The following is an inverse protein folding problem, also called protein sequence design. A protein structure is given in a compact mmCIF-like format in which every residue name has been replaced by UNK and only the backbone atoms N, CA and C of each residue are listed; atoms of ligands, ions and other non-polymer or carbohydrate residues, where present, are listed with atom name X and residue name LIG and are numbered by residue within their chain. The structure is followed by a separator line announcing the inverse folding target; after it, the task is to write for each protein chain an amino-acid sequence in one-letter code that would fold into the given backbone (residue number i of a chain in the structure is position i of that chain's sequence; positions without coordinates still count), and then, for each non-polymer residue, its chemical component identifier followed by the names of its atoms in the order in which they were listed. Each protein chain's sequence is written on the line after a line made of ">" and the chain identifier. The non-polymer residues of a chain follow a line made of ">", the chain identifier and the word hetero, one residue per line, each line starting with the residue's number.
data_IF_002544408997
#
_entry.id   IF_002544408997
#
_cell.length_a   1.000
_cell.length_b   1.000
_cell.length_c   1.000
_cell.angle_alpha   90.00
_cell.angle_beta   90.00
_cell.angle_gamma   90.00
#
_symmetry.space_group_name_H-M   'P 1'
#
loop_
_entity.id
_entity.type
_entity.pdbx_description
1 polymer ?
#
# COMPACT_ATOMS: atom_id res chain seq x y z
N UNK A 1 -59.54 -25.37 54.40
CA UNK A 1 -58.74 -24.79 53.95
C UNK A 1 -57.57 -24.80 53.37
N UNK A 2 -57.12 -25.34 52.19
CA UNK A 2 -55.87 -25.78 51.66
C UNK A 2 -55.29 -24.76 50.59
N UNK A 3 -53.71 -23.87 51.61
CA UNK A 3 -53.02 -22.79 50.59
C UNK A 3 -52.62 -23.51 49.64
N UNK A 4 -52.65 -22.71 48.29
CA UNK A 4 -51.87 -23.58 47.30
C UNK A 4 -50.65 -22.29 47.37
N UNK A 5 -49.55 -23.27 47.35
CA UNK A 5 -48.35 -22.14 47.31
C UNK A 5 -47.93 -22.75 45.82
N UNK A 6 -47.79 -21.38 44.44
CA UNK A 6 -47.28 -21.61 43.47
C UNK A 6 -45.90 -21.94 43.25
N UNK A 7 -44.97 -22.17 43.37
CA UNK A 7 -43.99 -22.14 42.82
C UNK A 7 -43.41 -21.99 41.53
N UNK A 8 -42.79 -20.39 41.59
CA UNK A 8 -42.79 -19.81 40.26
C UNK A 8 -41.20 -20.26 40.06
N UNK A 9 -41.44 -21.43 39.23
CA UNK A 9 -39.60 -21.25 38.94
C UNK A 9 -39.34 -20.31 37.39
N UNK A 10 -38.44 -19.58 37.66
CA UNK A 10 -37.42 -18.51 37.37
C UNK A 10 -36.48 -19.53 36.22
N UNK A 11 -37.07 -20.05 35.10
CA UNK A 11 -35.46 -20.44 34.72
C UNK A 11 -34.90 -19.21 33.99
N UNK A 12 -33.95 -19.04 34.26
CA UNK A 12 -32.70 -17.71 33.69
C UNK A 12 -32.40 -18.81 32.24
N UNK A 13 -32.71 -18.73 31.76
CA UNK A 13 -32.12 -18.63 30.08
C UNK A 13 -30.52 -17.84 29.98
N UNK A 14 -29.25 -18.52 30.61
CA UNK A 14 -28.08 -17.88 30.20
C UNK A 14 -27.81 -18.14 29.27
N UNK A 15 -28.16 -17.17 27.92
CA UNK A 15 -27.66 -17.22 27.03
C UNK A 15 -25.68 -16.95 26.88
N UNK A 16 -25.44 -17.96 27.08
CA UNK A 16 -23.73 -17.69 26.49
C UNK A 16 -23.50 -17.05 25.12
N UNK A 17 -23.73 -16.16 25.29
CA UNK A 17 -23.00 -14.89 23.82
C UNK A 17 -21.60 -15.97 24.13
N UNK A 18 -21.57 -17.25 23.29
CA UNK A 18 -20.20 -17.29 22.80
C UNK A 18 -19.54 -16.76 21.56
N UNK A 19 -18.89 -15.18 22.18
CA UNK A 19 -18.21 -14.20 21.40
C UNK A 19 -16.82 -15.23 21.39
N UNK A 20 -17.19 -16.09 19.89
CA UNK A 20 -15.83 -16.16 19.17
C UNK A 20 -14.96 -14.89 18.88
N UNK A 21 -14.28 -14.53 19.45
CA UNK A 21 -13.79 -13.01 19.61
C UNK A 21 -12.51 -13.29 17.77
N UNK A 22 -13.05 -12.49 16.99
CA UNK A 22 -12.96 -12.64 16.10
C UNK A 22 -11.51 -12.02 15.97
N UNK A 23 -10.01 -12.86 15.82
CA UNK A 23 -8.86 -12.04 15.89
C UNK A 23 -8.82 -11.04 15.26
N UNK A 24 -8.98 -9.72 15.13
CA UNK A 24 -9.27 -8.73 14.45
C UNK A 24 -8.02 -8.07 14.62
N UNK A 25 -7.46 -7.21 13.78
CA UNK A 25 -6.34 -6.49 13.78
C UNK A 25 -7.00 -4.72 12.83
N UNK A 26 -7.12 -4.04 13.48
CA UNK A 26 -7.37 -2.79 12.97
C UNK A 26 -6.07 -1.45 11.94
N UNK A 27 -6.25 -0.86 11.24
CA UNK A 27 -5.22 -0.72 10.21
C UNK A 27 -6.10 0.49 10.11
N UNK A 28 -4.46 1.66 9.98
CA UNK A 28 -4.90 3.06 9.22
C UNK A 28 -4.90 2.77 7.56
N UNK A 29 -5.13 3.83 6.90
CA UNK A 29 -5.11 3.51 5.90
C UNK A 29 -5.51 5.03 4.68
N UNK A 30 -3.82 5.15 3.95
CA UNK A 30 -4.03 6.42 3.22
C UNK A 30 -3.26 6.17 1.33
N UNK A 31 -3.89 4.86 1.11
CA UNK A 31 -2.91 4.34 -0.19
C UNK A 31 -2.63 3.18 0.31
N UNK A 32 -1.70 2.58 1.41
CA UNK A 32 -1.37 1.98 1.88
C UNK A 32 -1.98 1.50 3.24
N UNK A 33 -2.00 0.08 3.39
CA UNK A 33 -2.36 -0.37 5.34
C UNK A 33 -1.66 -0.66 5.73
N UNK A 34 -1.63 0.21 7.24
CA UNK A 34 -0.65 0.27 8.27
C UNK A 34 -1.07 -0.39 8.97
N UNK A 35 -0.55 -0.98 9.52
CA UNK A 35 -0.75 -2.03 11.03
C UNK A 35 -0.02 -2.01 12.26
N UNK A 36 -0.43 -1.63 13.61
CA UNK A 36 0.17 -1.48 14.71
C UNK A 36 0.79 -2.75 14.73
N UNK A 37 2.33 -2.97 15.06
CA UNK A 37 3.84 -4.31 15.74
C UNK A 37 3.14 -3.12 16.93
N UNK A 38 3.18 -4.50 18.38
CA UNK A 38 2.93 -3.72 19.36
C UNK A 38 3.83 -4.38 20.14
N UNK A 39 4.81 -5.55 20.02
CA UNK A 39 5.99 -6.55 20.26
C UNK A 39 6.74 -7.31 19.55
N UNK A 40 8.07 -7.45 19.15
CA UNK A 40 9.05 -7.62 19.04
C UNK A 40 10.39 -8.36 19.84
N UNK A 41 10.18 -9.24 19.58
CA UNK A 41 11.44 -10.11 20.44
C UNK A 41 11.07 -10.11 21.68
N UNK A 42 9.67 -10.10 22.60
CA UNK A 42 9.68 -9.53 23.64
C UNK A 42 9.77 -8.32 24.16
N UNK A 43 10.13 -7.35 23.58
CA UNK A 43 10.04 -6.07 23.91
C UNK A 43 8.94 -5.32 23.37
N UNK A 44 8.02 -4.35 24.22
CA UNK A 44 7.25 -3.61 24.06
C UNK A 44 7.89 -2.63 23.03
N UNK A 45 6.73 -2.60 21.80
CA UNK A 45 6.80 -1.55 20.92
C UNK A 45 5.46 -0.67 20.33
N UNK A 46 5.70 0.17 19.62
CA UNK A 46 4.48 0.77 18.83
C UNK A 46 4.76 1.27 17.88
N UNK A 47 4.83 0.53 16.82
CA UNK A 47 5.60 0.58 15.39
C UNK A 47 4.46 0.34 14.28
N UNK A 48 3.98 1.27 13.15
CA UNK A 48 3.29 1.49 11.91
C UNK A 48 4.15 0.56 11.05
N UNK A 49 3.97 -0.51 10.69
CA UNK A 49 3.91 -1.14 9.43
C UNK A 49 3.36 -1.47 8.38
N UNK A 50 3.89 -0.99 7.16
CA UNK A 50 3.30 -1.53 5.83
C UNK A 50 2.68 -2.62 5.75
N UNK A 51 1.33 -3.15 5.39
CA UNK A 51 1.12 -4.88 5.04
C UNK A 51 1.18 -4.61 3.49
N UNK A 52 1.83 -5.84 3.19
CA UNK A 52 2.66 -5.39 1.54
C UNK A 52 2.95 -7.25 0.84
N UNK A 53 1.69 -7.47 0.38
CA UNK A 53 1.56 -8.68 -0.05
C UNK A 53 2.69 -8.58 -1.82
N UNK A 54 3.12 -7.57 -2.05
CA UNK A 54 4.56 -7.48 -3.42
C UNK A 54 5.83 -7.75 -2.38
N UNK A 55 5.96 -8.09 -1.26
CA UNK A 55 7.06 -8.14 -0.11
C UNK A 55 6.92 -9.58 0.16
N UNK A 56 8.07 -10.62 0.35
CA UNK A 56 7.69 -11.65 0.46
C UNK A 56 8.17 -12.03 2.07
N UNK A 57 8.77 -11.13 2.93
CA UNK A 57 9.17 -10.94 4.43
C UNK A 57 8.64 -9.91 5.21
N UNK A 58 9.12 -10.30 6.50
CA UNK A 58 9.26 -9.38 7.73
C UNK A 58 10.34 -8.39 7.85
N UNK A 59 10.29 -7.07 7.26
CA UNK A 59 11.32 -5.95 7.31
C UNK A 59 11.07 -5.16 8.36
N UNK A 60 12.39 -4.58 9.01
CA UNK A 60 12.30 -3.21 10.02
C UNK A 60 13.45 -2.14 9.90
N UNK A 61 12.74 -0.81 9.89
CA UNK A 61 13.07 0.11 9.70
C UNK A 61 14.32 0.23 10.81
N UNK A 62 15.23 0.76 10.32
CA UNK A 62 16.63 0.84 11.00
C UNK A 62 16.72 1.72 12.13
N UNK A 63 15.50 3.03 12.01
CA UNK A 63 16.18 4.40 12.65
C UNK A 63 14.91 3.40 13.93
N UNK A 64 13.67 2.96 13.24
CA UNK A 64 12.85 2.10 14.41
C UNK A 64 13.59 0.74 15.37
N UNK A 65 14.38 0.59 15.02
CA UNK A 65 15.26 -0.74 15.60
C UNK A 65 16.47 0.03 17.01
N UNK A 66 16.84 0.95 16.38
CA UNK A 66 18.08 1.99 17.32
C UNK A 66 16.96 2.76 18.39
N UNK A 67 16.19 3.25 17.96
CA UNK A 67 15.22 4.31 18.48
C UNK A 67 13.97 3.36 19.72
N UNK A 68 13.67 2.15 19.32
CA UNK A 68 13.52 1.16 20.17
C UNK A 68 14.36 0.13 20.95
N UNK A 69 15.51 -0.07 20.34
CA UNK A 69 16.83 -0.25 21.13
C UNK A 69 16.48 -1.95 20.81
N UNK A 70 16.12 -2.31 19.87
CA UNK A 70 16.04 -3.99 19.11
C UNK A 70 17.10 -4.10 18.91
N UNK A 71 18.11 -5.26 19.02
CA UNK A 71 18.91 -6.19 18.53
C UNK A 71 18.59 -7.25 18.48
N UNK A 72 19.71 -7.82 17.57
CA UNK A 72 20.02 -8.77 16.66
C UNK A 72 20.98 -9.60 16.85
N UNK A 73 21.56 -10.45 17.10
CA UNK A 73 23.20 -10.73 17.36
C UNK A 73 23.50 -11.64 15.75
N UNK A 74 22.64 -12.21 15.13
CA UNK A 74 23.14 -13.38 13.97
C UNK A 74 22.25 -12.13 12.73
N UNK A 75 22.96 -11.39 12.19
CA UNK A 75 22.92 -10.09 11.22
C UNK A 75 24.12 -10.40 9.57
N UNK A 76 23.37 -10.87 8.53
CA UNK A 76 24.23 -10.11 7.55
C UNK A 76 24.00 -9.60 6.59
N UNK A 77 25.36 -8.67 6.26
CA UNK A 77 25.08 -7.57 5.25
C UNK A 77 24.66 -8.34 4.11
N UNK A 78 23.62 -7.66 3.20
CA UNK A 78 23.33 -7.78 2.05
C UNK A 78 22.45 -6.83 1.30
N UNK A 79 22.05 -7.10 -0.50
CA UNK A 79 21.51 -6.00 -1.10
C UNK A 79 19.92 -6.33 -1.32
N UNK A 80 19.02 -5.44 -1.33
CA UNK A 80 17.67 -5.29 -2.45
C UNK A 80 17.53 -4.36 -3.00
N UNK A 81 16.71 -5.12 -4.18
CA UNK A 81 16.27 -4.17 -5.56
C UNK A 81 14.79 -3.81 -5.09
N UNK A 82 13.45 -3.43 -6.34
CA UNK A 82 12.33 -2.68 -6.06
C UNK A 82 12.22 -2.38 -7.32
N UNK A 83 11.23 -1.05 -7.04
CA UNK A 83 11.12 -0.56 -7.42
C UNK A 83 11.83 0.80 -8.34
N UNK A 84 12.09 0.58 -9.64
CA UNK A 84 13.18 1.53 -10.18
C UNK A 84 14.58 0.60 -10.31
N UNK A 85 15.73 1.61 -10.57
CA UNK A 85 16.76 0.70 -11.49
C UNK A 85 17.52 0.27 -10.94
N UNK A 86 17.70 0.37 -9.39
CA UNK A 86 19.13 0.50 -8.47
C UNK A 86 18.91 -0.69 -7.17
N UNK A 87 19.28 -0.61 -5.81
CA UNK A 87 19.32 -1.47 -5.19
C UNK A 87 19.86 -0.89 -3.98
N UNK A 88 19.55 -1.01 -2.50
CA UNK A 88 19.78 -0.99 -1.27
C UNK A 88 20.46 -1.68 -0.15
N UNK A 89 21.98 -1.13 0.30
CA UNK A 89 21.88 -1.93 1.40
C UNK A 89 21.56 -2.69 2.34
N UNK A 90 21.12 -3.64 3.05
CA UNK A 90 20.67 -4.16 3.75
C UNK A 90 21.00 -5.09 4.66
N UNK A 91 20.77 -5.16 5.84
CA UNK A 91 20.77 -6.62 7.02
C UNK A 91 19.65 -7.50 7.14
N UNK A 92 20.14 -8.86 6.70
CA UNK A 92 19.65 -9.95 6.95
C UNK A 92 19.61 -10.45 7.81
N UNK A 93 18.71 -10.79 9.36
CA UNK A 93 18.29 -11.20 10.27
C UNK A 93 18.73 -12.72 10.31
N UNK A 94 19.02 -13.22 10.34
CA UNK A 94 19.48 -15.28 10.69
C UNK A 94 18.82 -15.04 11.99
N UNK A 95 18.15 -15.28 12.77
CA UNK A 95 17.33 -15.43 14.20
C UNK A 95 16.06 -15.32 13.73
N UNK A 96 15.23 -16.26 14.05
CA UNK A 96 13.88 -15.93 13.84
C UNK A 96 13.45 -15.01 15.18
N UNK A 97 12.63 -13.67 14.19
CA UNK A 97 12.27 -12.62 14.98
C UNK A 97 10.77 -12.78 15.18
N UNK A 98 10.36 -13.08 16.49
CA UNK A 98 8.58 -12.73 16.87
C UNK A 98 8.39 -11.74 17.15
N UNK A 99 7.21 -11.48 16.47
CA UNK A 99 5.61 -10.41 16.54
C UNK A 99 4.51 -10.33 16.89
N UNK A 100 3.85 -9.35 17.62
CA UNK A 100 2.85 -9.58 17.50
C UNK A 100 2.17 -7.87 17.36
N UNK A 101 0.77 -8.38 16.90
CA UNK A 101 -0.27 -7.16 16.97
C UNK A 101 -0.96 -7.45 18.27
N UNK A 102 -1.94 -6.76 18.41
CA UNK A 102 -2.50 -6.90 20.10
C UNK A 102 -2.26 -8.19 20.77
N UNK A 103 -3.27 -9.13 20.26
CA UNK A 103 -3.29 -10.53 20.67
C UNK A 103 -3.01 -11.41 19.83
N UNK A 104 -2.26 -11.40 18.07
CA UNK A 104 -2.42 -12.19 17.48
C UNK A 104 -0.44 -11.97 17.18
N UNK A 105 -0.10 -13.26 17.89
CA UNK A 105 1.52 -13.80 18.14
C UNK A 105 1.98 -14.55 16.63
N UNK A 106 2.79 -13.58 16.14
CA UNK A 106 3.72 -14.18 14.78
C UNK A 106 4.99 -14.24 14.80
N UNK A 107 5.95 -15.03 13.86
CA UNK A 107 7.16 -14.94 13.62
C UNK A 107 7.63 -15.29 12.32
N UNK A 108 8.55 -14.59 11.97
CA UNK A 108 9.43 -14.43 10.97
C UNK A 108 10.46 -15.28 10.90
N UNK A 109 11.14 -16.25 9.94
CA UNK A 109 12.86 -17.14 10.04
C UNK A 109 13.50 -16.43 9.01
N UNK A 110 12.83 -15.20 8.33
CA UNK A 110 13.38 -14.44 7.14
C UNK A 110 13.16 -12.85 7.42
N UNK A 111 13.75 -12.14 7.90
CA UNK A 111 14.00 -10.57 8.32
C UNK A 111 15.23 -9.83 7.97
N UNK A 112 14.57 -8.89 7.31
CA UNK A 112 15.42 -7.85 6.97
C UNK A 112 15.47 -6.13 7.83
N UNK A 113 16.89 -5.85 8.00
CA UNK A 113 16.70 -4.60 8.24
C UNK A 113 17.07 -3.60 7.07
N UNK A 114 16.36 -2.34 7.00
CA UNK A 114 16.55 -1.89 5.97
C UNK A 114 16.24 0.09 6.29
N UNK A 115 16.61 1.18 5.93
CA UNK A 115 15.75 2.27 6.07
C UNK A 115 14.51 2.28 5.33
N UNK A 116 13.56 2.08 5.67
CA UNK A 116 12.49 2.63 5.07
C UNK A 116 12.25 4.08 5.02
N UNK A 117 12.21 4.65 6.40
CA UNK A 117 11.46 5.93 6.56
C UNK A 117 12.38 7.04 5.68
N UNK A 118 13.52 6.69 5.11
CA UNK A 118 14.07 7.34 4.18
C UNK A 118 13.39 7.32 2.55
N UNK A 119 12.40 6.25 2.37
CA UNK A 119 12.14 5.85 1.12
C UNK A 119 10.33 6.22 0.92
N UNK A 120 9.62 5.98 2.29
CA UNK A 120 8.04 5.75 2.63
C UNK A 120 7.95 6.67 3.40
N UNK A 121 8.48 7.03 4.00
CA UNK A 121 8.07 8.36 5.20
C UNK A 121 7.93 8.03 6.79
N UNK A 122 8.01 8.97 7.12
CA UNK A 122 7.77 8.50 8.99
C UNK A 122 7.48 7.27 9.87
N UNK A 123 6.07 7.26 8.71
CA UNK A 123 5.50 6.14 9.23
C UNK A 123 5.08 4.64 8.72
N UNK A 124 6.46 4.88 8.07
CA UNK A 124 6.67 3.72 7.80
C UNK A 124 8.44 2.56 8.70
N UNK A 125 7.72 2.13 9.79
CA UNK A 125 8.63 1.21 10.59
C UNK A 125 8.99 0.38 10.42
N UNK A 126 8.17 -0.35 9.03
CA UNK A 126 8.50 -1.64 8.48
C UNK A 126 7.68 -2.17 7.58
N UNK A 127 7.68 -3.36 6.98
CA UNK A 127 6.94 -4.04 6.21
C UNK A 127 6.68 -5.39 6.51
N UNK A 128 5.13 -5.89 6.77
CA UNK A 128 4.46 -7.20 6.98
C UNK A 128 4.19 -7.88 5.44
N UNK A 129 5.19 -8.50 4.88
CA UNK A 129 4.87 -8.94 3.78
C UNK A 129 4.33 -10.50 4.28
N UNK A 130 3.81 -10.95 2.24
CA UNK A 130 2.78 -11.74 2.18
C UNK A 130 3.02 -13.13 3.24
N UNK A 131 3.91 -13.63 3.93
CA UNK A 131 4.05 -14.38 4.89
C UNK A 131 3.39 -14.35 6.29
N UNK A 132 3.41 -12.72 6.45
CA UNK A 132 3.03 -12.04 7.95
C UNK A 132 2.20 -12.85 8.34
N UNK A 133 1.26 -13.84 8.22
CA UNK A 133 0.09 -14.22 8.83
C UNK A 133 0.19 -15.90 8.67
N UNK A 134 1.81 -16.18 8.69
CA UNK A 134 1.64 -17.98 8.78
C UNK A 134 1.19 -18.93 7.78
N UNK A 135 0.57 -18.54 6.76
CA UNK A 135 -0.30 -19.19 6.17
C UNK A 135 -1.69 -19.17 6.25
N UNK A 136 -2.19 -18.50 7.47
CA UNK A 136 -3.45 -18.29 8.36
C UNK A 136 -4.46 -17.54 7.00
N UNK A 137 -5.37 -17.77 7.07
CA UNK A 137 -6.55 -17.33 5.85
C UNK A 137 -6.82 -15.91 6.75
N UNK A 138 -7.33 -14.71 5.90
CA UNK A 138 -7.25 -13.95 6.57
C UNK A 138 -8.26 -12.63 5.58
N UNK A 139 -8.70 -11.73 6.31
CA UNK A 139 -9.75 -10.99 5.21
C UNK A 139 -9.31 -9.80 5.55
N UNK A 140 -9.03 -8.96 4.25
CA UNK A 140 -8.59 -7.35 4.41
C UNK A 140 -10.07 -6.84 3.92
N UNK A 141 -10.60 -6.11 4.94
CA UNK A 141 -11.89 -5.29 5.08
C UNK A 141 -11.81 -3.21 5.00
N UNK A 142 -11.86 -2.73 4.04
CA UNK A 142 -11.01 -1.83 3.64
C UNK A 142 -12.19 -0.83 4.38
N UNK A 143 -13.13 -1.10 3.89
CA UNK A 143 -14.40 0.03 4.56
C UNK A 143 -14.34 -0.34 6.13
N UNK A 144 -14.13 -1.04 6.76
CA UNK A 144 -14.06 -0.93 8.13
C UNK A 144 -12.26 -0.81 8.98
N UNK A 145 -11.51 -0.93 7.57
CA UNK A 145 -10.76 -1.14 8.12
C UNK A 145 -9.75 -2.02 9.46
N UNK A 146 -9.97 -3.29 8.63
CA UNK A 146 -9.73 -4.48 9.51
C UNK A 146 -9.27 -5.52 8.97
N UNK A 147 -7.99 -5.99 9.24
CA UNK A 147 -7.35 -7.36 9.44
C UNK A 147 -8.26 -8.36 9.74
N UNK A 148 -8.37 -9.35 9.66
CA UNK A 148 -9.52 -10.46 10.46
C UNK A 148 -9.01 -12.04 9.80
N UNK A 149 -8.28 -12.80 10.53
CA UNK A 149 -8.47 -13.93 10.69
C UNK A 149 -9.65 -15.04 10.31
N UNK A 150 -10.01 -15.52 9.57
CA UNK A 150 -11.33 -16.38 8.62
C UNK A 150 -11.02 -17.59 8.24
N UNK A 151 -11.89 -18.40 8.86
CA UNK A 151 -12.12 -19.60 7.83
C UNK A 151 -13.36 -19.82 7.28
N UNK A 152 -14.30 -19.13 7.06
CA UNK A 152 -15.79 -18.84 6.76
C UNK A 152 -15.40 -17.85 5.34
N UNK A 153 -15.71 -18.64 4.00
CA UNK A 153 -15.48 -17.92 2.57
C UNK A 153 -16.92 -17.74 2.13
N UNK A 154 -17.99 -18.15 2.55
CA UNK A 154 -19.24 -18.02 2.25
C UNK A 154 -19.58 -16.63 1.76
N UNK A 155 -20.10 -16.56 0.45
CA UNK A 155 -20.69 -15.45 -0.56
C UNK A 155 -19.45 -14.18 -1.06
N UNK A 156 -18.65 -15.33 -0.68
CA UNK A 156 -17.16 -14.61 -1.96
C UNK A 156 -17.07 -15.24 -3.01
N UNK A 157 -16.68 -14.57 -4.07
CA UNK A 157 -16.26 -15.12 -5.29
C UNK A 157 -14.99 -15.55 -5.04
N UNK A 158 -14.46 -16.78 -6.14
CA UNK A 158 -13.10 -17.44 -5.40
C UNK A 158 -12.30 -17.72 -6.87
N UNK A 159 -11.50 -16.85 -6.42
CA UNK A 159 -10.31 -16.97 -8.09
C UNK A 159 -9.04 -17.59 -7.80
N UNK A 160 -8.71 -18.07 -8.36
CA UNK A 160 -7.17 -19.30 -7.81
C UNK A 160 -6.48 -18.48 -8.82
N UNK A 161 -5.49 -18.43 -8.07
CA UNK A 161 -3.92 -17.71 -8.43
C UNK A 161 -2.87 -19.00 -8.31
N UNK A 162 -1.42 -18.79 -8.92
CA UNK A 162 -0.25 -18.73 -8.79
C UNK A 162 0.41 -18.30 -7.94
N UNK A 163 1.35 -19.12 -6.92
CA UNK A 163 1.99 -18.44 -5.83
C UNK A 163 2.90 -19.23 -6.32
N UNK A 164 4.18 -17.92 -6.30
CA UNK A 164 5.70 -18.38 -7.03
C UNK A 164 6.42 -17.35 -6.42
N UNK A 165 7.63 -17.60 -6.35
CA UNK A 165 8.83 -17.19 -5.41
C UNK A 165 7.95 -15.92 -4.25
N UNK A 166 7.03 -16.43 -3.48
CA UNK A 166 6.54 -15.69 -2.79
C UNK A 166 5.90 -14.17 -3.29
N UNK A 167 5.25 -14.55 -4.47
CA UNK A 167 4.53 -13.45 -4.71
C UNK A 167 2.82 -14.46 -5.54
N UNK A 168 2.14 -13.67 -4.74
CA UNK A 168 0.79 -13.65 -5.13
C UNK A 168 0.44 -13.27 -6.57
N UNK A 169 0.23 -14.38 -8.01
CA UNK A 169 0.21 -14.02 -9.58
C UNK A 169 -1.42 -13.87 -9.65
N UNK A 170 -2.62 -12.97 -10.04
CA UNK A 170 -3.93 -13.13 -10.08
C UNK A 170 -3.42 -13.11 -11.52
N UNK A 171 -4.79 -13.77 -12.13
CA UNK A 171 -4.99 -13.78 -13.83
C UNK A 171 -6.22 -12.32 -13.79
N UNK A 172 -5.41 -11.98 -14.53
CA UNK A 172 -6.72 -10.27 -14.74
C UNK A 172 -6.51 -10.06 -16.39
N UNK A 173 -7.52 -9.35 -16.64
CA UNK A 173 -7.62 -8.89 -18.26
C UNK A 173 -7.74 -6.93 -17.72
N UNK A 174 -6.94 -6.28 -18.91
CA UNK A 174 -7.13 -4.76 -18.60
C UNK A 174 -7.28 -4.73 -20.07
N UNK A 175 -8.41 -3.68 -19.85
CA UNK A 175 -8.79 -3.35 -21.60
C UNK A 175 -8.64 -2.11 -21.85
N UNK A 176 -8.53 -1.74 -23.25
CA UNK A 176 -8.13 -0.17 -23.40
C UNK A 176 -9.06 0.32 -24.21
N UNK A 177 -9.52 1.51 -24.55
CA UNK A 177 -10.43 2.04 -25.50
C UNK A 177 -10.29 1.53 -26.83
N UNK A 178 -9.38 1.09 -27.39
CA UNK A 178 -8.91 1.09 -29.07
C UNK A 178 -8.88 -0.46 -29.34
N UNK A 179 -9.48 -1.09 -28.58
CA UNK A 179 -10.04 -2.86 -28.09
C UNK A 179 -8.95 -3.29 -28.12
N UNK A 180 -8.08 -2.77 -27.58
CA UNK A 180 -6.12 -3.44 -26.98
C UNK A 180 -6.72 -4.11 -25.82
N UNK A 181 -6.19 -5.19 -25.30
CA UNK A 181 -6.03 -5.73 -24.24
C UNK A 181 -5.11 -6.40 -23.36
N UNK A 182 -4.37 -6.48 -22.51
CA UNK A 182 -3.55 -6.90 -21.83
C UNK A 182 -4.15 -8.13 -20.78
N UNK A 183 -3.61 -9.50 -21.16
CA UNK A 183 -4.12 -10.55 -20.35
C UNK A 183 -2.79 -11.16 -19.73
N UNK A 184 -3.06 -11.69 -18.92
CA UNK A 184 -1.68 -11.97 -17.82
C UNK A 184 -1.92 -12.19 -16.28
N UNK A 185 -0.94 -12.77 -16.05
CA UNK A 185 -0.69 -12.63 -14.44
C UNK A 185 0.28 -11.40 -13.97
N UNK A 186 -0.93 -11.09 -12.81
CA UNK A 186 -0.69 -9.29 -12.38
C UNK A 186 -0.03 -9.87 -10.75
N UNK A 187 0.48 -9.28 -10.00
CA UNK A 187 1.23 -9.48 -9.01
C UNK A 187 0.34 -8.45 -7.93
N UNK A 188 -0.08 -9.20 -6.83
CA UNK A 188 -1.36 -8.79 -6.24
C UNK A 188 -0.61 -7.92 -5.11
N UNK A 189 -0.89 -6.61 -5.33
CA UNK A 189 0.35 -5.92 -3.88
C UNK A 189 -0.27 -4.58 -3.19
N UNK A 190 -0.62 -5.22 -1.94
CA UNK A 190 -1.35 -4.26 -1.09
C UNK A 190 -0.18 -3.36 -0.37
N UNK A 191 1.14 -3.03 -0.65
CA UNK A 191 2.33 -2.27 -0.86
C UNK A 191 1.83 -0.85 -1.72
N UNK A 192 1.61 -1.45 -2.78
CA UNK A 192 1.08 -0.59 -4.09
C UNK A 192 -0.29 0.59 -3.58
N UNK A 193 -0.04 1.27 -4.03
CA UNK A 193 -1.14 2.35 -3.59
C UNK A 193 -2.16 2.76 -5.30
N UNK A 194 -1.30 2.34 -6.25
CA UNK A 194 -1.73 1.82 -7.48
C UNK A 194 -0.98 0.84 -8.82
N UNK A 195 -2.17 0.98 -9.20
CA UNK A 195 -2.17 -0.51 -10.70
C UNK A 195 -0.98 0.52 -11.52
N UNK A 196 -0.38 -0.82 -11.91
CA UNK A 196 0.95 -0.43 -12.92
C UNK A 196 1.04 -1.50 -14.22
N UNK A 197 1.04 -1.21 -14.92
CA UNK A 197 1.82 -2.50 -16.05
C UNK A 197 3.43 -2.58 -15.84
N UNK A 198 4.10 -3.71 -16.37
CA UNK A 198 5.44 -3.69 -16.53
C UNK A 198 5.32 -3.03 -18.13
N UNK A 199 6.95 -2.88 -18.45
CA UNK A 199 7.19 -2.40 -19.25
C UNK A 199 7.55 -3.43 -20.42
N UNK A 200 6.90 -4.58 -20.55
CA UNK A 200 7.45 -5.10 -20.91
C UNK A 200 6.03 -5.76 -21.78
N UNK A 201 5.09 -4.78 -22.36
CA UNK A 201 4.26 -5.07 -23.11
C UNK A 201 4.22 -4.15 -24.61
N UNK A 202 3.92 -4.73 -25.68
CA UNK A 202 3.91 -3.97 -26.48
C UNK A 202 2.56 -2.70 -26.53
N UNK A 203 2.31 -1.49 -26.25
CA UNK A 203 1.73 -0.37 -25.80
C UNK A 203 1.72 0.55 -26.81
N UNK A 204 2.06 0.06 -27.65
CA UNK A 204 1.83 1.14 -29.34
C UNK A 204 0.11 1.32 -29.65
N UNK A 205 0.37 2.49 -29.95
CA UNK A 205 -1.17 3.31 -29.51
C UNK A 205 -2.19 3.16 -28.18
N UNK A 206 -1.81 3.35 -27.61
CA UNK A 206 -2.71 3.34 -25.83
C UNK A 206 -2.22 4.74 -25.65
N UNK A 207 -3.52 5.19 -25.73
CA UNK A 207 -3.80 6.98 -25.48
C UNK A 207 -2.75 7.23 -24.17
N UNK A 208 -1.72 7.89 -24.19
CA UNK A 208 -1.31 8.23 -23.24
C UNK A 208 -1.44 9.92 -22.48
N UNK A 209 -2.30 9.78 -21.32
CA UNK A 209 -3.13 11.25 -21.02
C UNK A 209 -2.01 12.19 -20.19
N UNK A 210 -0.69 11.31 -19.57
CA UNK A 210 -0.06 11.78 -18.99
C UNK A 210 1.55 11.46 -18.71
N UNK A 211 2.33 11.85 -18.49
CA UNK A 211 3.64 11.61 -18.38
C UNK A 211 4.08 11.85 -16.94
N UNK A 212 4.24 10.86 -16.21
CA UNK A 212 5.04 10.42 -14.86
C UNK A 212 6.93 10.13 -15.13
N UNK A 213 6.82 10.37 -13.39
CA UNK A 213 7.97 10.92 -12.80
C UNK A 213 7.66 9.86 -11.40
N UNK A 214 8.59 9.06 -10.73
CA UNK A 214 8.07 8.55 -9.39
C UNK A 214 9.79 7.81 -8.84
N UNK A 215 9.73 7.89 -7.66
CA UNK A 215 10.79 7.50 -7.00
C UNK A 215 10.11 5.93 -6.24
N UNK A 216 10.95 4.63 -6.19
CA UNK A 216 11.04 3.72 -5.45
C UNK A 216 11.94 3.58 -4.75
N UNK A 217 12.45 2.09 -3.78
CA UNK A 217 13.38 1.39 -3.63
C UNK A 217 14.62 1.35 -4.21
N UNK A 218 14.27 1.21 -5.57
CA UNK A 218 15.12 1.31 -6.33
C UNK A 218 15.76 2.55 -6.98
N UNK A 219 15.40 3.71 -7.09
CA UNK A 219 15.28 4.92 -7.14
C UNK A 219 13.98 5.44 -8.56
N UNK A 220 14.65 6.34 -9.08
CA UNK A 220 13.47 7.02 -10.20
C UNK A 220 12.89 6.06 -11.13
N UNK A 221 11.92 6.22 -11.28
CA UNK A 221 11.36 5.38 -12.17
C UNK A 221 10.41 6.38 -13.52
N UNK A 222 9.82 5.90 -14.44
CA UNK A 222 9.39 6.86 -15.92
C UNK A 222 8.11 6.04 -16.43
N UNK A 223 7.23 6.81 -17.12
CA UNK A 223 6.27 6.19 -17.01
C UNK A 223 5.41 7.30 -18.03
N UNK A 224 4.14 6.75 -18.18
CA UNK A 224 2.66 7.51 -18.61
C UNK A 224 2.02 7.05 -18.04
N UNK A 225 0.42 7.86 -17.71
CA UNK A 225 -0.64 7.33 -17.43
C UNK A 225 -1.45 7.18 -18.47
N UNK A 226 -2.50 6.02 -18.29
CA UNK A 226 -3.37 6.24 -19.19
C UNK A 226 -4.97 5.25 -18.32
N UNK A 227 -6.67 5.70 -19.14
CA UNK A 227 -7.53 5.25 -19.08
C UNK A 227 -7.31 3.64 -19.65
N UNK A 228 -7.54 2.64 -18.35
CA UNK A 228 -8.41 1.03 -18.89
C UNK A 228 -9.96 1.51 -18.86
N UNK A 229 -10.68 1.06 -19.75
CA UNK A 229 -11.91 1.20 -20.05
C UNK A 229 -12.49 0.07 -18.62
N UNK A 230 -12.35 -1.43 -18.94
CA UNK A 230 -12.15 -2.27 -17.91
C UNK A 230 -10.97 -3.00 -17.56
N UNK A 231 -10.70 -3.23 -16.17
CA UNK A 231 -10.31 -4.20 -15.36
C UNK A 231 -11.10 -5.12 -14.81
N UNK A 232 -11.10 -6.26 -15.57
CA UNK A 232 -11.47 -7.91 -15.16
C UNK A 232 -10.88 -8.37 -14.08
N UNK A 233 -11.74 -8.46 -12.73
CA UNK A 233 -11.42 -9.56 -11.57
C UNK A 233 -12.32 -10.69 -11.65
N UNK A 234 -12.09 -11.53 -11.71
CA UNK A 234 -12.74 -12.65 -11.93
C UNK A 234 -14.52 -12.66 -12.27
N UNK A 235 -15.24 -12.31 -12.20
CA UNK A 235 -16.61 -12.01 -12.84
C UNK A 235 -16.77 -10.48 -12.36
N UNK A 236 -16.16 -9.74 -11.71
CA UNK A 236 -16.33 -7.68 -11.72
C UNK A 236 -16.02 -7.22 -12.52
N UNK A 237 -16.33 -6.37 -13.00
CA UNK A 237 -15.30 -5.51 -13.90
C UNK A 237 -15.72 -4.06 -13.38
N UNK A 238 -14.11 -3.27 -13.18
CA UNK A 238 -13.67 -2.03 -12.73
C UNK A 238 -13.63 -1.26 -13.92
N UNK A 239 -14.64 -0.27 -14.33
CA UNK A 239 -14.98 0.84 -15.47
C UNK A 239 -14.22 2.10 -15.12
N UNK A 240 -13.64 2.52 -16.37
CA UNK A 240 -12.51 3.79 -16.29
C UNK A 240 -11.85 4.08 -15.56
N UNK A 241 -10.67 3.31 -15.18
CA UNK A 241 -9.91 3.41 -14.33
C UNK A 241 -8.42 3.84 -14.75
N UNK A 242 -7.82 4.70 -13.91
CA UNK A 242 -6.15 5.21 -14.16
C UNK A 242 -5.27 4.46 -13.97
N UNK A 243 -4.62 3.96 -15.14
CA UNK A 243 -3.37 3.01 -14.55
C UNK A 243 -1.97 3.41 -15.21
N UNK A 244 -0.95 3.25 -14.32
CA UNK A 244 0.11 3.50 -14.98
C UNK A 244 0.91 2.71 -15.54
N UNK A 245 1.60 3.05 -16.32
CA UNK A 245 2.43 1.97 -17.35
C UNK A 245 3.83 2.40 -17.53
N UNK A 246 5.07 1.67 -17.30
CA UNK A 246 6.08 1.83 -16.80
C UNK A 246 7.24 1.59 -18.25
N UNK A 247 8.04 2.37 -17.90
CA UNK A 247 8.94 2.36 -18.84
C UNK A 247 10.37 2.06 -18.67
N UNK A 248 10.43 1.26 -17.38
CA UNK A 248 11.57 0.77 -16.42
C UNK A 248 12.28 -0.52 -17.66
N UNK A 249 13.49 -0.55 -17.57
CA UNK A 249 14.74 -1.16 -17.95
C UNK A 249 14.75 -2.06 -17.42
N UNK A 250 14.71 -1.83 -16.33
CA UNK A 250 15.16 -3.42 -14.71
C UNK A 250 14.42 -3.04 -13.47
N UNK A 251 14.37 -4.05 -12.64
CA UNK A 251 13.55 -3.60 -11.23
C UNK A 251 12.42 -4.63 -11.73
N UNK A 252 11.55 -4.24 -10.51
CA UNK A 252 10.15 -5.03 -10.50
C UNK A 252 9.19 -4.21 -11.35
N UNK A 253 9.24 -3.23 -12.02
CA UNK A 253 8.52 -3.04 -12.93
C UNK A 253 8.57 -3.19 -14.47
N UNK A 254 9.99 -4.25 -14.82
CA UNK A 254 10.17 -4.48 -16.10
C UNK A 254 10.43 -6.23 -16.00
N UNK A 255 9.67 -6.44 -15.03
CA UNK A 255 9.70 -7.85 -14.73
C UNK A 255 8.40 -9.05 -15.97
N UNK A 256 8.62 -9.68 -16.42
CA UNK A 256 8.60 -10.81 -17.37
C UNK A 256 7.90 -11.68 -16.39
N UNK A 257 8.23 -12.24 -15.33
CA UNK A 257 7.01 -12.94 -14.72
C UNK A 257 5.77 -12.37 -14.29
N UNK A 258 5.21 -11.43 -14.89
CA UNK A 258 3.98 -10.85 -14.75
C UNK A 258 3.64 -9.74 -15.15
N UNK A 259 2.37 -9.33 -15.79
CA UNK A 259 1.56 -8.32 -16.62
C UNK A 259 1.87 -6.74 -15.83
N UNK A 260 2.01 -6.57 -14.85
CA UNK A 260 1.64 -5.61 -13.30
C UNK A 260 1.70 -5.85 -12.44
N UNK A 261 1.31 -4.62 -11.75
CA UNK A 261 0.42 -4.99 -10.51
C UNK A 261 -0.76 -4.28 -10.51
N UNK A 262 -1.11 -5.39 -9.27
CA UNK A 262 -2.47 -5.07 -8.83
C UNK A 262 -2.36 -4.17 -7.30
N UNK A 263 -2.64 -2.72 -7.40
CA UNK A 263 -2.54 -1.78 -6.41
C UNK A 263 -3.93 -1.73 -5.51
N UNK A 264 -3.82 -1.04 -4.08
CA UNK A 264 -4.79 -0.45 -3.75
C UNK A 264 -6.46 -0.01 -4.28
N UNK A 265 -5.53 0.69 -4.51
CA UNK A 265 -6.49 1.45 -5.80
C UNK A 265 -8.00 0.97 -6.75
N UNK A 266 -7.79 -0.39 -6.83
CA UNK A 266 -7.99 -1.47 -7.12
C UNK A 266 -8.84 -1.91 -6.18
N UNK A 267 -7.55 -2.98 -5.39
CA UNK A 267 -7.73 -3.35 -4.25
C UNK A 267 -9.22 -3.43 -4.01
N UNK A 268 -9.22 -2.35 -3.24
CA UNK A 268 -10.21 -1.76 -1.85
C UNK A 268 -11.71 -1.41 -2.35
N UNK A 269 -11.63 -1.79 -3.63
CA UNK A 269 -13.19 -2.12 -4.10
C UNK A 269 -13.85 -3.33 -3.72
N UNK A 270 -13.37 -4.24 -2.96
CA UNK A 270 -13.48 -5.30 -2.57
C UNK A 270 -13.08 -5.16 -1.32
N UNK A 271 -14.00 -6.72 -0.61
CA UNK A 271 -13.91 -7.52 0.88
C UNK A 271 -12.65 -8.52 0.46
N UNK A 272 -11.84 -8.89 0.52
CA UNK A 272 -10.36 -9.41 -0.10
C UNK A 272 -10.20 -10.51 1.11
N UNK A 273 -10.31 -11.96 0.71
CA UNK A 273 -9.73 -12.74 1.32
C UNK A 273 -8.11 -13.44 0.74
N UNK A 274 -7.68 -13.62 1.65
CA UNK A 274 -5.90 -14.40 1.06
C UNK A 274 -5.85 -15.73 1.92
N UNK A 275 -6.11 -16.61 0.96
CA UNK A 275 -5.91 -18.08 1.20
C UNK A 275 -4.35 -18.58 0.65
N UNK A 276 -3.43 -18.67 1.09
CA UNK A 276 -2.32 -18.86 0.62
C UNK A 276 -1.98 -20.32 0.63
N UNK A 277 -2.81 -21.27 1.78
CA UNK A 277 -2.96 -22.82 2.12
C UNK A 277 -3.29 -23.29 0.67
N UNK A 278 -4.39 -23.33 -0.10
CA UNK A 278 -5.34 -23.49 -1.19
C UNK A 278 -5.10 -22.38 -2.50
N UNK A 279 -3.91 -21.55 -2.13
CA UNK A 279 -3.82 -20.46 -3.57
C UNK A 279 -5.13 -20.59 -4.09
N UNK A 280 -5.64 -19.63 -3.14
CA UNK A 280 -7.34 -19.00 -3.79
C UNK A 280 -7.20 -17.39 -3.06
N UNK A 281 -8.20 -16.27 -3.77
CA UNK A 281 -8.43 -15.21 -3.23
C UNK A 281 -9.86 -15.09 -3.43
N UNK A 282 -10.48 -14.66 -2.46
CA UNK A 282 -12.02 -14.94 -2.42
C UNK A 282 -12.21 -13.22 -2.41
N UNK A 283 -13.12 -12.85 -3.02
CA UNK A 283 -13.50 -11.34 -3.56
C UNK A 283 -15.14 -10.70 -3.15
N UNK A 284 -15.64 -10.25 -2.84
CA UNK A 284 -16.69 -9.96 -2.87
C UNK A 284 -16.79 -7.78 -3.03
N UNK A 285 -17.56 -7.77 -4.00
CA UNK A 285 -17.68 -6.28 -3.91
C UNK A 285 -18.15 -5.53 -2.51
N UNK A 286 -17.66 -4.21 -2.45
CA UNK A 286 -18.14 -3.21 -1.57
C UNK A 286 -18.72 -2.24 -1.77
N UNK A 287 -18.76 -1.28 -0.65
CA UNK A 287 -19.57 -0.41 -0.60
C UNK A 287 -19.11 0.80 -1.62
N UNK A 288 -17.09 0.78 -1.91
CA UNK A 288 -16.57 1.40 -2.82
C UNK A 288 -16.59 0.72 -4.25
N UNK A 289 -16.99 -0.36 -4.53
CA UNK A 289 -16.72 -0.70 -5.74
C UNK A 289 -17.64 0.31 -6.62
N UNK A 290 -17.13 0.27 -8.52
CA UNK A 290 -17.03 1.39 -9.30
C UNK A 290 -18.28 2.55 -8.91
N UNK A 291 -17.38 3.18 -7.73
CA UNK A 291 -17.66 4.45 -7.23
C UNK A 291 -16.49 5.04 -8.00
N UNK A 292 -17.05 6.18 -9.32
CA UNK A 292 -16.24 7.03 -9.72
C UNK A 292 -15.81 7.98 -8.77
N UNK A 293 -14.50 7.82 -8.47
CA UNK A 293 -13.46 8.07 -8.05
C UNK A 293 -12.80 9.44 -8.48
N UNK A 294 -13.87 10.50 -8.46
CA UNK A 294 -12.99 11.69 -8.77
C UNK A 294 -11.52 11.72 -8.67
N UNK A 295 -11.33 11.24 -9.39
CA UNK A 295 -9.64 11.59 -9.19
C UNK A 295 -9.26 13.44 -8.95
N UNK A 296 -9.21 14.13 -8.14
CA UNK A 296 -8.98 14.66 -8.06
C UNK A 296 -7.09 15.08 -7.58
N UNK A 297 -7.19 15.51 -8.77
CA UNK A 297 -5.63 15.74 -8.80
C UNK A 297 -4.33 15.28 -8.30
N UNK A 298 -3.57 14.60 -8.64
CA UNK A 298 -2.26 14.00 -8.68
C UNK A 298 -1.71 15.01 -9.18
N UNK A 299 -1.11 15.86 -9.15
CA UNK A 299 -0.07 16.71 -10.01
C UNK A 299 1.46 16.49 -9.06
N UNK A 300 1.38 15.86 -7.98
CA UNK A 300 2.81 15.19 -7.14
C UNK A 300 2.14 14.55 -6.42
N UNK A 301 3.04 13.76 -5.86
CA UNK A 301 3.07 13.17 -4.53
C UNK A 301 4.18 13.09 -3.60
N UNK A 302 4.17 13.24 -2.35
CA UNK A 302 5.18 13.39 -1.55
C UNK A 302 4.93 12.48 -0.29
N UNK A 303 6.45 12.22 0.22
CA UNK A 303 6.81 11.32 1.61
C UNK A 303 6.64 12.36 2.52
N UNK A 304 6.67 12.09 3.73
CA UNK A 304 6.42 12.68 4.51
C UNK A 304 8.14 12.24 5.60
N UNK A 305 8.86 13.35 5.40
CA UNK A 305 10.27 13.08 6.06
C UNK A 305 10.55 13.81 7.74
N UNK A 306 9.20 14.33 8.15
CA UNK A 306 9.54 15.65 8.83
C UNK A 306 10.31 15.26 10.35
N UNK A 307 10.55 13.98 10.27
CA UNK A 307 11.10 13.23 11.66
C UNK A 307 12.76 13.36 11.15
N UNK A 308 12.66 13.54 9.52
CA UNK A 308 13.86 12.96 9.57
C UNK A 308 14.95 14.21 9.23
N UNK A 309 14.61 15.05 8.14
CA UNK A 309 15.02 16.50 7.77
C UNK A 309 13.94 17.19 7.71
N UNK A 310 12.95 17.65 8.69
CA UNK A 310 11.97 18.90 8.60
C UNK A 310 11.06 19.18 6.92
N UNK A 311 11.21 18.08 6.10
CA UNK A 311 10.51 18.48 4.90
C UNK A 311 9.85 17.28 4.47
N UNK A 312 8.90 17.59 3.22
CA UNK A 312 7.65 16.54 2.35
C UNK A 312 8.78 16.28 1.15
N UNK A 313 9.30 15.00 0.63
CA UNK A 313 10.16 14.47 -0.36
C UNK A 313 9.20 14.48 -1.35
N UNK A 314 9.28 15.42 -2.69
CA UNK A 314 8.60 15.08 -3.86
C UNK A 314 8.92 14.05 -4.44
N UNK A 315 8.09 12.36 -4.31
CA UNK A 315 7.91 11.10 -4.46
C UNK A 315 7.48 10.75 -6.20
N UNK A 316 6.92 11.48 -6.34
CA UNK A 316 6.17 11.53 -7.62
C UNK A 316 5.24 12.82 -8.53
N UNK A 317 5.42 12.70 -9.76
CA UNK A 317 5.40 14.02 -10.36
C UNK A 317 4.64 13.65 -11.63
N UNK A 318 3.43 14.37 -12.03
CA UNK A 318 3.27 14.25 -13.14
C UNK A 318 3.97 15.32 -14.52
N UNK A 319 4.87 15.46 -15.05
CA UNK A 319 5.47 16.26 -16.22
C UNK A 319 4.79 17.24 -16.52
N UNK A 320 3.93 16.90 -17.07
CA UNK A 320 2.23 17.95 -17.43
C UNK A 320 1.80 18.84 -17.20
N UNK A 321 2.22 18.92 -15.99
CA UNK A 321 1.18 19.81 -14.75
C UNK A 321 2.35 20.79 -14.90
N UNK A 322 1.25 22.15 -14.03
CA UNK A 322 1.72 23.39 -13.95
C UNK A 322 2.57 23.21 -12.92
N UNK A 323 2.67 22.51 -11.97
CA UNK A 323 3.65 22.35 -11.00
C UNK A 323 5.21 21.70 -11.06
N UNK A 324 4.89 21.01 -12.71
CA UNK A 324 6.24 20.59 -13.33
C UNK A 324 6.48 21.43 -14.32
N UNK A 325 5.72 22.57 -14.72
CA UNK A 325 6.14 23.51 -15.79
C UNK A 325 6.93 24.39 -15.07
N UNK A 326 6.44 24.58 -13.67
CA UNK A 326 6.65 26.02 -12.92
C UNK A 326 7.97 25.26 -12.01
N UNK A 327 8.15 23.73 -12.01
CA UNK A 327 10.20 24.14 -11.89
C UNK A 327 9.71 22.95 -10.44
N UNK A 328 8.84 22.83 -10.32
CA UNK A 328 8.92 21.10 -9.18
C UNK A 328 9.33 19.92 -9.88
N UNK A 329 10.03 19.30 -8.65
CA UNK A 329 10.73 18.17 -9.41
C UNK A 329 10.74 16.93 -8.42
N UNK A 330 10.97 15.62 -9.07
CA UNK A 330 11.58 15.02 -8.10
C UNK A 330 12.62 14.98 -7.51
N UNK A 331 12.23 14.20 -5.68
CA UNK A 331 13.65 14.56 -4.63
C UNK A 331 13.70 15.96 -4.23
N UNK A 332 13.10 16.83 -4.67
CA UNK A 332 12.52 18.27 -3.79
C UNK A 332 12.27 17.79 -2.48
N UNK A 333 12.72 18.35 -1.78
CA UNK A 333 12.59 18.95 0.01
C UNK A 333 11.45 19.95 0.05
N UNK A 334 10.27 19.59 0.14
CA UNK A 334 9.74 20.68 0.36
C UNK A 334 9.49 20.82 1.56
N UNK A 335 9.97 22.55 2.46
CA UNK A 335 9.95 22.86 3.60
C UNK A 335 8.97 23.67 4.09
N UNK A 336 8.44 24.28 2.86
CA UNK A 336 7.56 25.41 3.87
C UNK A 336 5.90 25.15 2.65
N UNK A 337 4.94 25.53 2.84
CA UNK A 337 3.72 25.79 1.82
C UNK A 337 3.53 26.79 2.25
N UNK A 338 2.81 27.71 1.26
CA UNK A 338 2.44 29.29 1.36
C UNK A 338 3.02 29.95 2.81
N UNK A 339 4.02 29.84 2.98
CA UNK A 339 5.23 30.38 4.11
C UNK A 339 4.92 29.32 5.33
N UNK A 340 3.85 28.46 5.64
CA UNK A 340 4.01 28.29 6.98
C UNK A 340 4.90 26.20 6.39
N UNK A 341 5.65 26.33 7.90
CA UNK A 341 6.27 24.82 7.46
C UNK A 341 6.01 23.64 7.64
N UNK A 342 6.01 22.90 6.86
CA UNK A 342 5.61 21.27 6.75
C UNK A 342 5.23 20.27 7.58
N UNK A 343 6.27 20.78 8.71
CA UNK A 343 6.40 20.01 10.03
C UNK A 343 4.95 20.49 10.65
N UNK A 344 4.66 21.60 10.75
CA UNK A 344 3.37 21.93 11.45
C UNK A 344 2.04 21.71 10.76
N UNK A 345 1.86 21.02 9.75
CA UNK A 345 0.92 20.92 8.74
C UNK A 345 0.69 19.37 8.84
N UNK A 346 -0.88 18.98 8.88
CA UNK A 346 -1.20 18.10 8.81
C UNK A 346 -1.02 17.31 7.30
N UNK A 347 -0.38 16.23 6.88
CA UNK A 347 -0.25 15.68 5.99
C UNK A 347 -1.99 15.32 5.07
N UNK A 348 -2.60 14.78 5.77
CA UNK A 348 -3.64 14.17 5.39
C UNK A 348 -4.70 15.27 5.45
N UNK A 349 -4.76 16.13 6.18
CA UNK A 349 -5.82 17.07 6.19
C UNK A 349 -5.44 17.88 5.00
N UNK A 350 -4.11 18.66 4.99
CA UNK A 350 -3.76 19.22 3.79
C UNK A 350 -3.94 18.63 2.44
N UNK A 351 -3.79 17.23 2.30
CA UNK A 351 -4.59 16.66 1.00
C UNK A 351 -6.17 16.81 0.51
N UNK A 352 -6.77 16.70 1.73
CA UNK A 352 -8.26 16.77 1.95
C UNK A 352 -8.27 17.89 1.25
N UNK A 353 -8.15 18.64 1.51
CA UNK A 353 -8.82 20.39 1.41
C UNK A 353 -7.73 21.22 0.00
N UNK A 354 -7.12 20.59 -0.51
CA UNK A 354 -6.68 20.86 -1.87
C UNK A 354 -8.04 20.73 -2.87
N UNK A 355 -7.75 22.21 -3.67
CA UNK A 355 -8.89 22.27 -4.64
C UNK A 355 -8.27 22.47 -5.89
N UNK A 356 -9.06 22.52 -6.60
CA UNK A 356 -8.81 22.33 -8.29
C UNK A 356 -8.50 24.31 -8.70
N UNK A 357 -7.46 24.21 -9.05
CA UNK A 357 -7.29 25.95 -9.41
C UNK A 357 -6.68 26.55 -7.97
N UNK A 358 -6.60 25.82 -7.26
CA UNK A 358 -5.54 26.46 -6.02
C UNK A 358 -4.07 26.60 -6.14
N UNK A 359 -3.84 28.51 -6.02
CA UNK A 359 -2.73 28.31 -6.51
C UNK A 359 -1.86 28.18 -4.98
N UNK A 360 -0.53 27.85 -5.05
CA UNK A 360 0.52 27.28 -3.80
C UNK A 360 1.48 27.82 -4.19
N UNK A 361 2.14 28.47 -2.99
CA UNK A 361 3.76 28.70 -3.27
C UNK A 361 4.49 27.63 -2.45
N UNK A 362 5.05 26.90 -3.13
CA UNK A 362 6.19 25.68 -2.31
C UNK A 362 7.78 26.27 -2.00
N UNK A 363 8.06 26.39 -0.81
CA UNK A 363 9.64 26.42 -0.61
C UNK A 363 10.21 25.05 -0.76
N UNK A 364 11.07 25.20 -1.25
CA UNK A 364 11.98 23.67 -1.50
C UNK A 364 12.98 23.80 -1.69
N UNK A 365 13.86 22.58 -1.08
CA UNK A 365 15.69 22.69 -0.90
C UNK A 365 15.40 21.40 -2.10
N UNK A 366 16.55 22.08 -2.92
CA UNK A 366 17.10 21.23 -4.09
C UNK A 366 18.77 21.60 -4.20
N UNK A 367 19.89 20.33 -4.14
CA UNK A 367 21.29 20.55 -4.10
C UNK A 367 21.87 21.46 -3.36
N UNK A 368 21.19 22.18 -2.14
CA UNK A 368 21.12 22.41 -0.82
C UNK A 368 20.98 24.15 -1.16
N UNK A 369 20.29 24.51 -2.36
CA UNK A 369 19.99 25.85 -2.48
C UNK A 369 18.31 25.93 -2.19
N UNK A 370 17.84 26.85 -1.59
CA UNK A 370 16.33 27.25 -1.42
C UNK A 370 15.84 27.96 -2.25
N UNK A 371 14.61 27.46 -3.05
CA UNK A 371 13.52 27.61 -4.32
C UNK A 371 12.09 27.87 -4.11
N UNK A 372 12.01 29.27 -4.20
CA UNK A 372 10.32 28.93 -4.31
C UNK A 372 9.61 28.95 -5.88
N UNK A 373 8.46 27.78 -5.71
CA UNK A 373 8.29 27.40 -6.76
C UNK A 373 6.43 27.87 -6.82
N UNK A 374 5.79 28.09 -7.44
CA UNK A 374 4.22 29.00 -7.89
C UNK A 374 3.93 28.01 -8.66
N UNK A 375 2.58 27.63 -8.14
CA UNK A 375 2.08 26.92 -9.22
C UNK A 375 0.42 26.64 -8.77
N UNK A 376 -0.18 26.20 -10.12
CA UNK A 376 -1.72 26.40 -9.60
C UNK A 376 -2.19 24.68 -10.10
N UNK A 377 -3.35 23.76 -9.31
CA UNK A 377 -3.69 22.53 -9.16
C UNK A 377 -4.36 22.45 -10.56
N UNK A 378 -4.16 21.69 -11.40
CA UNK A 378 -4.73 21.56 -12.59
C UNK A 378 -5.98 20.81 -12.32
N UNK A 379 -6.76 20.41 -13.19
CA UNK A 379 -8.09 19.42 -13.24
C UNK A 379 -7.14 18.32 -13.84
N UNK A 380 -6.86 16.83 -13.74
CA UNK A 380 -6.62 16.11 -14.70
C UNK A 380 -8.14 16.45 -15.15
N UNK A 381 -7.55 15.97 -16.68
CA UNK A 381 -8.35 16.19 -18.08
C UNK A 381 -8.84 14.72 -18.02
N UNK A 382 -10.40 14.77 -17.37
CA UNK A 382 -11.00 13.17 -17.33
C UNK A 382 -12.48 13.46 -18.19
#
# INVERSE_FOLDING_TARGET
>A
MRQYQKIFYLSTIVILILSCSRKTISFDYDGHIYVKIKKINNKKVNGDFIYDTGAPFFYLDSSFCVENKIKFKNIQKGIIGGIGNGTKNTYKIKDTVTYAFEKIKNYSDNSTILNFKSILGKNADGILGVNSFNNKSHKIDYVKREISLIDNFNGYDKIKFEFKNYKILLPLEIRFSNNRYIKGSFLLDTGSSITCLTSNHNIDNIEQIQYLSTGGTGGETKGFTTYADEIMIGNYKILKHLIDISEDTSGSLSSTDYAGIIGNDVLDNFDLIIDLKQNYIYIKPNEKFNIHRKFLFKSFSYIDRTDIDDSWLINYIYIDTDAYKNGLRLNDKVIAIDGELVKNLDRLNFYKNLKIDQKLEFTVIREGKTIKINFALNKFLG
#
